data_IF_683912689245
#
_entry.id   IF_683912689245
#
_cell.length_a   1.000
_cell.length_b   1.000
_cell.length_c   1.000
_cell.angle_alpha   90.00
_cell.angle_beta   90.00
_cell.angle_gamma   90.00
#
_symmetry.space_group_name_H-M   'P 1'
#
loop_
_entity.id
_entity.type
_entity.pdbx_description
1 polymer ?
#
# COMPACT_ATOMS: atom_id res chain seq x y z
N UNK A 1 1.40 -3.69 -13.82
CA UNK A 1 1.57 -1.86 -13.38
C UNK A 1 1.05 -1.60 -12.89
N UNK A 2 1.67 -1.66 -11.33
CA UNK A 2 0.61 -1.42 -9.68
C UNK A 2 1.25 -0.10 -9.32
N UNK A 3 0.32 0.74 -8.42
CA UNK A 3 0.75 1.77 -7.74
C UNK A 3 0.23 1.34 -6.04
N UNK A 4 0.90 1.50 -5.56
CA UNK A 4 0.46 1.72 -3.73
C UNK A 4 1.11 2.96 -3.20
N UNK A 5 0.18 3.84 -2.85
CA UNK A 5 0.22 4.96 -2.12
C UNK A 5 -0.06 4.63 -0.89
N UNK A 6 0.86 5.18 -0.33
CA UNK A 6 0.26 4.94 1.49
C UNK A 6 0.69 6.55 2.49
N UNK A 7 -0.50 7.15 2.30
CA UNK A 7 -0.30 7.82 3.78
C UNK A 7 -0.47 7.49 5.23
N UNK A 8 0.25 8.27 5.84
CA UNK A 8 0.40 7.65 7.30
C UNK A 8 0.81 9.04 8.30
N UNK A 9 0.04 9.11 9.10
CA UNK A 9 -0.06 10.61 9.95
C UNK A 9 1.02 10.13 11.46
N UNK A 10 1.73 9.86 10.99
CA UNK A 10 3.37 9.71 12.09
C UNK A 10 4.58 9.47 11.02
N UNK A 11 5.58 10.24 11.65
CA UNK A 11 6.75 10.54 10.91
C UNK A 11 7.45 8.80 10.14
N UNK A 12 7.67 8.73 9.20
CA UNK A 12 8.77 7.61 8.56
C UNK A 12 9.96 8.07 8.45
N UNK A 13 10.92 7.66 8.97
CA UNK A 13 12.33 7.28 9.25
C UNK A 13 12.51 6.83 7.83
N UNK A 14 13.66 6.64 7.24
CA UNK A 14 14.66 6.56 6.00
C UNK A 14 14.77 4.87 5.88
N UNK A 15 14.89 4.70 7.18
CA UNK A 15 15.43 3.13 7.35
C UNK A 15 14.18 2.23 7.35
N UNK A 16 12.85 2.83 7.73
CA UNK A 16 11.68 2.20 7.55
C UNK A 16 11.03 2.24 6.34
N UNK A 17 11.65 3.49 5.51
CA UNK A 17 10.98 3.50 4.53
C UNK A 17 10.74 2.28 3.60
N UNK A 18 12.77 1.85 3.84
CA UNK A 18 13.46 1.48 2.99
C UNK A 18 12.66 -0.04 3.24
N UNK A 19 12.60 -0.64 4.73
CA UNK A 19 11.99 -1.66 5.30
C UNK A 19 10.85 -2.18 4.21
N UNK A 20 9.82 -0.83 4.50
CA UNK A 20 8.35 -0.78 3.40
C UNK A 20 8.96 -1.24 2.26
N UNK A 21 9.30 -0.66 1.45
CA UNK A 21 9.51 -0.76 0.37
C UNK A 21 9.96 -2.06 -0.17
N UNK A 22 10.90 -2.65 0.66
CA UNK A 22 11.13 -4.07 0.74
C UNK A 22 10.07 -5.22 0.52
N UNK A 23 9.83 -4.95 1.75
CA UNK A 23 8.39 -6.13 1.93
C UNK A 23 7.37 -5.43 0.80
N UNK A 24 6.40 -4.30 0.79
CA UNK A 24 5.43 -4.34 -0.47
C UNK A 24 6.31 -4.62 -1.58
N UNK A 25 6.91 -4.43 -1.71
CA UNK A 25 7.78 -4.76 -3.42
C UNK A 25 7.57 -6.74 -3.65
N UNK A 26 7.71 -7.29 -2.32
CA UNK A 26 7.96 -8.60 -2.16
C UNK A 26 6.42 -9.16 -2.39
N UNK A 27 5.57 -8.37 -1.52
CA UNK A 27 4.12 -8.94 -1.16
C UNK A 27 3.46 -8.56 -2.54
N UNK A 28 3.94 -7.52 -3.52
CA UNK A 28 2.69 -7.45 -5.20
C UNK A 28 3.16 -8.78 -5.46
N UNK A 29 3.96 -9.82 -5.65
CA UNK A 29 3.78 -11.05 -6.26
C UNK A 29 2.90 -11.86 -5.80
N UNK A 30 1.83 -11.37 -4.87
CA UNK A 30 0.95 -11.97 -4.97
C UNK A 30 -0.27 -11.96 -6.13
N UNK A 31 -0.05 -10.88 -6.22
CA UNK A 31 -1.17 -10.54 -7.67
C UNK A 31 -0.79 -11.56 -9.23
N UNK A 32 -1.02 -11.75 -9.67
CA UNK A 32 -0.37 -12.80 -10.49
C UNK A 32 -0.10 -12.20 -11.95
N UNK A 33 1.23 -11.78 -12.39
CA UNK A 33 1.90 -11.26 -14.02
C UNK A 33 2.54 -9.91 -12.92
N UNK A 34 2.35 -9.46 -11.39
CA UNK A 34 2.64 -8.21 -10.91
C UNK A 34 3.89 -8.86 -9.97
N UNK A 35 5.28 -7.62 -9.96
CA UNK A 35 6.54 -7.69 -9.29
C UNK A 35 6.78 -6.54 -9.44
N UNK A 36 7.71 -6.41 -8.66
CA UNK A 36 8.61 -5.18 -7.98
C UNK A 36 9.44 -4.24 -9.01
N UNK A 37 9.43 -4.77 -10.24
CA UNK A 37 10.41 -3.88 -11.38
C UNK A 37 9.11 -2.95 -11.65
N UNK A 38 8.01 -3.40 -11.99
CA UNK A 38 7.39 -2.22 -12.44
C UNK A 38 6.24 -1.67 -11.38
N UNK A 39 6.49 -1.82 -9.92
CA UNK A 39 5.76 -1.40 -8.38
C UNK A 39 6.47 -0.05 -8.55
N UNK A 40 5.24 0.97 -8.74
CA UNK A 40 5.50 2.37 -8.14
C UNK A 40 5.25 2.41 -6.39
N UNK A 41 5.83 3.20 -5.54
CA UNK A 41 5.87 3.17 -4.26
C UNK A 41 5.38 4.77 -4.03
N UNK A 42 4.50 5.37 -3.19
CA UNK A 42 4.41 6.53 -2.59
C UNK A 42 4.53 6.57 -1.10
N UNK A 43 5.23 7.24 -0.41
CA UNK A 43 5.27 7.23 1.02
C UNK A 43 4.86 8.51 1.28
N UNK A 44 3.50 9.06 2.37
CA UNK A 44 3.36 10.42 2.57
C UNK A 44 3.02 10.49 3.84
N UNK A 45 4.41 10.75 4.61
CA UNK A 45 4.13 10.62 6.35
C UNK A 45 3.89 12.24 6.76
N UNK A 46 3.04 12.11 8.26
CA UNK A 46 2.98 13.48 8.80
C UNK A 46 1.77 13.73 8.37
N UNK A 47 0.77 13.18 8.03
CA UNK A 47 -0.36 13.34 7.61
C UNK A 47 -1.19 13.91 8.46
N UNK A 48 -2.35 14.86 8.31
CA UNK A 48 -3.62 15.04 9.46
C UNK A 48 -4.05 14.58 9.29
N UNK A 49 -4.15 13.17 9.78
CA UNK A 49 -5.49 11.82 9.58
C UNK A 49 -5.98 12.01 10.68
N UNK A 50 -7.50 11.60 10.62
CA UNK A 50 -8.10 11.48 12.35
C UNK A 50 -9.30 10.10 11.75
N UNK A 51 -9.40 9.03 13.13
CA UNK A 51 -9.81 7.96 12.62
C UNK A 51 -10.92 7.50 13.85
N UNK A 52 -11.63 7.17 13.70
CA UNK A 52 -12.65 7.12 14.89
C UNK A 52 -12.92 8.02 15.72
N UNK A 53 -13.29 9.76 14.85
CA UNK A 53 -13.14 10.88 15.98
C UNK A 53 -11.40 10.81 16.92
N UNK A 54 -10.22 10.63 16.35
CA UNK A 54 -9.00 10.61 17.20
C UNK A 54 -8.08 10.60 16.34
N UNK A 55 -7.26 11.56 16.47
CA UNK A 55 -5.52 11.48 15.95
C UNK A 55 -4.60 11.28 17.16
N UNK A 56 -4.64 10.52 18.11
CA UNK A 56 -3.65 10.20 19.05
C UNK A 56 -2.97 8.80 19.20
N UNK A 57 -3.13 8.22 17.57
CA UNK A 57 -2.76 6.71 17.60
C UNK A 57 -2.17 6.71 16.28
N UNK A 58 -1.32 5.58 15.65
CA UNK A 58 -1.06 5.44 14.22
C UNK A 58 -2.38 5.03 13.43
N UNK A 59 -2.03 5.82 12.58
CA UNK A 59 -3.21 5.68 11.43
C UNK A 59 -2.55 5.40 9.92
N UNK A 60 -2.87 4.39 9.29
CA UNK A 60 -2.50 4.33 7.82
C UNK A 60 -3.62 4.06 7.09
N UNK A 61 -3.50 4.78 5.63
CA UNK A 61 -4.73 4.76 3.94
C UNK A 61 -3.56 4.38 3.30
N UNK A 62 -3.99 3.04 2.77
CA UNK A 62 -3.05 2.23 1.56
C UNK A 62 -4.23 2.09 0.35
N UNK A 63 -3.77 2.53 -0.75
CA UNK A 63 -4.60 2.72 -1.75
C UNK A 63 -3.72 1.78 -2.78
N UNK A 64 -4.48 0.97 -3.38
CA UNK A 64 -3.44 -0.28 -4.16
C UNK A 64 -4.12 0.09 -5.80
N UNK A 65 -3.65 0.96 -6.85
CA UNK A 65 -3.92 0.40 -7.78
C UNK A 65 -3.41 -0.46 -8.85
N UNK A 66 -4.42 -0.97 -9.52
CA UNK A 66 -4.06 -1.97 -10.47
C UNK A 66 -4.19 -1.72 -11.88
N UNK A 67 -3.13 -2.50 -12.93
CA UNK A 67 -4.11 -2.29 -14.75
C UNK A 67 -4.41 -3.91 -14.30
N UNK A 68 -5.85 -4.07 -14.60
CA UNK A 68 -6.41 -5.44 -14.90
C UNK A 68 -7.42 -5.47 -13.74
N UNK A 69 -7.37 -6.53 -13.17
CA UNK A 69 -8.44 -7.33 -12.36
C UNK A 69 -7.68 -8.33 -11.54
N UNK A 70 -8.12 -8.53 -10.12
CA UNK A 70 -7.96 -9.28 -9.27
C UNK A 70 -9.24 -9.74 -8.70
N UNK A 71 -9.10 -11.12 -7.92
CA UNK A 71 -10.17 -11.67 -7.61
C UNK A 71 -10.40 -11.11 -5.80
N UNK A 72 -11.43 -11.18 -5.05
CA UNK A 72 -11.51 -10.92 -3.78
C UNK A 72 -10.29 -12.13 -2.81
N UNK A 73 -9.81 -12.78 -3.04
CA UNK A 73 -9.15 -14.13 -2.20
C UNK A 73 -7.72 -13.44 -2.30
N UNK A 74 -6.88 -12.99 -3.56
CA UNK A 74 -6.13 -12.33 -3.48
C UNK A 74 -5.91 -10.87 -2.70
N UNK A 75 -6.98 -10.09 -3.06
CA UNK A 75 -7.34 -8.86 -2.49
C UNK A 75 -6.89 -8.93 -0.90
N UNK A 76 -7.90 -9.74 -0.54
CA UNK A 76 -8.23 -10.05 0.96
C UNK A 76 -6.56 -11.07 1.76
N UNK A 77 -5.57 -11.46 0.87
CA UNK A 77 -4.48 -11.55 1.21
C UNK A 77 -3.78 -10.80 1.19
N UNK A 78 -3.62 -9.75 0.72
CA UNK A 78 -2.88 -8.72 0.32
C UNK A 78 -3.45 -7.45 1.54
N UNK A 79 -4.62 -7.29 1.62
CA UNK A 79 -4.98 -6.66 2.71
C UNK A 79 -4.34 -7.13 4.43
N UNK A 80 -4.44 -8.24 4.59
CA UNK A 80 -3.90 -8.94 5.53
C UNK A 80 -2.29 -9.08 5.68
N UNK A 81 -1.24 -9.22 4.65
CA UNK A 81 -0.11 -8.73 4.28
C UNK A 81 0.48 -7.73 4.56
N UNK A 82 -0.35 -6.71 4.09
CA UNK A 82 0.24 -4.97 4.37
C UNK A 82 -0.80 -4.65 5.62
N UNK A 83 -1.01 -5.04 6.11
CA UNK A 83 -1.95 -5.01 7.73
C UNK A 83 -0.60 -5.27 8.64
N UNK A 84 -0.19 -6.81 8.33
CA UNK A 84 0.88 -7.26 9.17
C UNK A 84 1.99 -6.27 8.66
N UNK A 85 2.70 -6.43 8.26
CA UNK A 85 3.47 -4.74 7.35
C UNK A 85 3.39 -3.96 8.19
N UNK A 86 3.16 -3.47 8.09
CA UNK A 86 2.55 -2.27 8.89
C UNK A 86 2.78 -2.31 10.11
N UNK A 87 2.43 -3.32 11.03
CA UNK A 87 1.70 -3.22 12.05
C UNK A 87 3.56 -3.85 12.91
N UNK A 88 4.67 -4.75 11.90
CA UNK A 88 5.34 -5.35 12.45
C UNK A 88 6.55 -3.77 12.03
N UNK A 89 6.63 -3.47 11.43
CA UNK A 89 7.69 -2.28 10.82
C UNK A 89 7.38 -0.73 11.67
N UNK A 90 6.37 -0.86 11.65
CA UNK A 90 5.67 0.79 12.29
C UNK A 90 4.64 0.76 13.51
N UNK A 91 4.69 -0.06 13.76
CA UNK A 91 3.59 -0.24 15.41
C UNK A 91 2.19 0.23 15.27
N UNK A 92 1.33 -0.11 13.77
CA UNK A 92 0.36 0.15 13.67
C UNK A 92 -0.42 -0.59 13.82
N UNK A 93 -1.57 -0.80 14.70
CA UNK A 93 -2.73 -1.69 14.61
C UNK A 93 -3.42 -2.19 13.09
N UNK A 94 -4.20 -3.32 13.50
CA UNK A 94 -4.22 -3.34 12.03
C UNK A 94 -5.45 -3.01 11.55
N UNK A 95 -6.66 -2.60 13.04
CA UNK A 95 -7.49 -2.06 13.08
C UNK A 95 -7.44 -0.53 12.70
N UNK A 96 -6.43 -0.13 12.29
CA UNK A 96 -6.57 1.19 12.88
C UNK A 96 -5.83 1.48 11.41
N UNK A 97 -5.54 0.75 9.94
CA UNK A 97 -5.58 0.63 8.21
C UNK A 97 -6.64 0.25 7.65
N UNK A 98 -6.16 1.19 6.96
CA UNK A 98 -7.28 0.93 5.71
C UNK A 98 -7.15 0.43 4.56
N UNK A 99 -7.30 -0.50 3.53
CA UNK A 99 -6.61 -0.77 2.35
C UNK A 99 -7.62 -0.76 1.06
N UNK A 100 -7.65 -0.16 0.79
CA UNK A 100 -8.58 0.22 -0.78
C UNK A 100 -7.79 -0.14 -2.12
N UNK A 101 -9.15 -0.49 -3.28
CA UNK A 101 -8.18 -1.23 -4.29
C UNK A 101 -9.06 -0.59 -5.67
N UNK A 102 -8.20 -0.36 -6.36
CA UNK A 102 -8.72 0.80 -7.96
C UNK A 102 -8.34 -0.24 -8.64
N UNK A 103 -9.14 -1.02 -9.92
CA UNK A 103 -8.71 -1.19 -10.71
C UNK A 103 -9.37 -0.67 -12.10
N UNK A 104 -8.10 -0.56 -13.39
CA UNK A 104 -8.45 -0.05 -14.41
C UNK A 104 -7.93 -1.01 -15.33
N UNK A 105 -8.48 -0.78 -16.50
CA UNK A 105 -8.18 -0.96 -18.00
C UNK A 105 -7.42 -0.34 -18.82
N UNK A 106 -6.81 0.66 -17.95
CA UNK A 106 -6.22 2.46 -18.84
C UNK A 106 -5.42 2.55 -18.39
N UNK A 107 -4.10 2.63 -19.08
CA UNK A 107 -2.94 2.85 -18.26
C UNK A 107 -1.80 2.65 -19.29
N UNK A 108 -1.51 4.41 -19.22
CA UNK A 108 -0.17 4.86 -19.72
C UNK A 108 1.49 4.51 -19.45
N UNK A 109 1.99 3.99 -20.08
CA UNK A 109 3.68 3.58 -19.95
C UNK A 109 4.16 4.29 -20.98
N UNK A 110 5.77 4.70 -20.51
CA UNK A 110 6.34 4.98 -21.90
C UNK A 110 5.83 5.71 -22.93
N UNK A 111 4.76 6.96 -22.80
CA UNK A 111 4.23 7.59 -23.49
C UNK A 111 2.95 7.27 -24.26
N UNK A 112 2.68 6.00 -24.31
CA UNK A 112 1.84 5.07 -25.21
C UNK A 112 0.71 4.44 -23.68
N UNK A 113 -0.77 3.94 -24.17
CA UNK A 113 -1.58 3.42 -23.22
C UNK A 113 -1.35 1.75 -23.71
N UNK A 114 -1.56 1.36 -22.60
CA UNK A 114 -0.71 -0.75 -23.10
C UNK A 114 -2.38 -1.58 -22.27
#
# INVERSE_FOLDING_TARGET
MPFIDTKLNIRLTEEKEIALKKRFGEAIAKFPGKNEYWLMLNFTDNCRMWFRGYNNFPIAMVKIELFGAADEATCSEMTATVSKILGEELGISADHVYVEYAFTDRWGWNGENI
#
